data_IF_803474187529
#
_entry.id   IF_803474187529
#
_cell.length_a   1.000
_cell.length_b   1.000
_cell.length_c   1.000
_cell.angle_alpha   90.00
_cell.angle_beta   90.00
_cell.angle_gamma   90.00
#
_symmetry.space_group_name_H-M   'P 1'
#
loop_
_entity.id
_entity.type
_entity.pdbx_description
1 polymer ?
#
# COMPACT_ATOMS: atom_id res chain seq x y z
N UNK A 1 5.76 -1.42 -53.82
CA UNK A 1 6.53 -2.10 -52.68
C UNK A 1 6.72 -1.17 -51.95
N UNK A 2 6.91 0.06 -51.87
CA UNK A 2 7.60 0.90 -50.79
C UNK A 2 6.40 1.51 -49.77
N UNK A 3 5.30 1.56 -50.58
CA UNK A 3 4.24 2.42 -49.99
C UNK A 3 3.49 1.70 -48.58
N UNK A 4 3.70 0.20 -49.00
CA UNK A 4 2.73 -1.03 -47.94
C UNK A 4 4.04 -1.05 -46.33
N UNK A 5 5.80 -0.76 -46.85
CA UNK A 5 6.15 -0.74 -45.95
C UNK A 5 6.47 0.67 -45.02
N UNK A 6 6.40 1.33 -46.00
CA UNK A 6 6.40 3.02 -44.92
C UNK A 6 4.89 2.94 -43.86
N UNK A 7 3.94 2.55 -44.14
CA UNK A 7 3.29 2.21 -43.34
C UNK A 7 3.29 1.14 -41.39
N UNK A 8 3.93 -0.09 -41.82
CA UNK A 8 4.11 -1.37 -41.26
C UNK A 8 5.04 -0.85 -40.14
N UNK A 9 6.38 0.22 -40.64
CA UNK A 9 7.20 0.52 -39.48
C UNK A 9 6.89 1.07 -38.82
N UNK A 10 6.16 2.40 -38.49
CA UNK A 10 5.29 3.63 -37.96
C UNK A 10 4.71 2.51 -37.12
N UNK A 11 3.56 2.05 -37.89
CA UNK A 11 2.91 0.42 -36.76
C UNK A 11 3.84 -0.32 -35.63
N UNK A 12 4.64 -1.01 -36.76
CA UNK A 12 5.67 -1.69 -35.61
C UNK A 12 5.88 -0.60 -33.97
N UNK A 13 6.48 0.49 -35.05
CA UNK A 13 7.13 1.47 -33.36
C UNK A 13 6.15 1.74 -32.77
N UNK A 14 4.68 1.83 -32.87
CA UNK A 14 3.76 2.12 -32.19
C UNK A 14 3.31 0.90 -31.22
N UNK A 15 3.78 -0.12 -31.54
CA UNK A 15 3.39 -0.93 -31.43
C UNK A 15 4.27 -1.33 -29.87
N UNK A 16 5.33 -1.29 -30.30
CA UNK A 16 6.71 -1.62 -29.19
C UNK A 16 6.59 -0.23 -27.93
N UNK A 17 6.38 0.81 -28.61
CA UNK A 17 6.03 1.99 -27.81
C UNK A 17 4.79 1.81 -26.78
N UNK A 18 3.90 1.03 -27.32
CA UNK A 18 2.79 0.81 -26.61
C UNK A 18 2.79 -0.08 -25.27
N UNK A 19 3.39 -1.61 -25.87
CA UNK A 19 3.99 -2.48 -25.09
C UNK A 19 5.04 -1.89 -23.78
N UNK A 20 5.74 -0.98 -24.14
CA UNK A 20 6.84 -0.02 -23.56
C UNK A 20 6.03 0.64 -21.94
N UNK A 21 5.29 1.80 -22.41
CA UNK A 21 3.90 2.19 -21.92
C UNK A 21 3.27 1.23 -20.63
N UNK A 22 2.93 0.26 -21.21
CA UNK A 22 1.98 -1.25 -21.00
C UNK A 22 2.62 -1.65 -19.26
N UNK A 23 3.60 -2.21 -19.83
CA UNK A 23 5.15 -2.81 -19.00
C UNK A 23 5.04 -1.79 -17.70
N UNK A 24 5.42 -0.31 -17.93
CA UNK A 24 5.25 0.65 -17.14
C UNK A 24 4.35 0.91 -16.24
N UNK A 25 3.29 0.80 -16.86
CA UNK A 25 2.01 1.04 -16.30
C UNK A 25 1.71 -0.09 -15.20
N UNK A 26 2.06 -1.57 -15.51
CA UNK A 26 1.54 -2.23 -14.42
C UNK A 26 2.85 -2.51 -13.19
N UNK A 27 4.01 -2.14 -13.67
CA UNK A 27 5.23 -2.11 -12.72
C UNK A 27 4.85 -0.59 -11.67
N UNK A 28 4.54 -0.11 -12.04
CA UNK A 28 4.55 1.18 -11.40
C UNK A 28 2.85 1.01 -10.54
N UNK A 29 1.67 0.44 -10.90
CA UNK A 29 0.98 0.00 -10.35
C UNK A 29 1.40 -1.14 -8.94
N UNK A 30 2.46 -1.58 -9.46
CA UNK A 30 2.68 -2.64 -8.37
C UNK A 30 3.69 -2.01 -7.54
N UNK A 31 4.62 -0.99 -7.41
CA UNK A 31 5.45 -0.30 -6.75
C UNK A 31 4.56 0.48 -5.85
N UNK A 32 3.67 0.99 -6.61
CA UNK A 32 2.74 2.00 -5.78
C UNK A 32 2.06 1.13 -4.59
N UNK A 33 1.43 -0.28 -4.67
CA UNK A 33 0.85 -0.74 -4.30
C UNK A 33 1.68 -1.51 -3.29
N UNK A 34 2.65 -1.90 -3.28
CA UNK A 34 3.78 -2.53 -2.44
C UNK A 34 4.15 -0.67 -1.44
N UNK A 35 4.36 0.05 -1.99
CA UNK A 35 4.91 1.05 -0.99
C UNK A 35 3.17 1.81 0.43
N UNK A 36 2.22 1.38 -0.53
CA UNK A 36 0.81 1.81 0.26
C UNK A 36 0.73 0.61 1.30
N UNK A 37 0.98 -0.51 0.84
CA UNK A 37 0.94 -1.71 1.59
C UNK A 37 2.24 -1.54 2.87
N UNK A 38 3.26 -1.33 2.84
CA UNK A 38 4.10 -0.93 3.40
C UNK A 38 3.95 0.05 4.25
N UNK A 39 3.50 1.04 3.82
CA UNK A 39 2.78 2.23 4.93
C UNK A 39 1.83 1.83 5.74
N UNK A 40 0.61 1.15 5.05
CA UNK A 40 -0.20 0.16 6.21
C UNK A 40 0.13 -0.53 7.27
N UNK A 41 0.60 -1.28 7.09
CA UNK A 41 1.67 -2.06 7.89
C UNK A 41 2.47 -1.25 8.87
N UNK A 42 3.29 -0.10 8.32
CA UNK A 42 4.47 0.63 9.45
C UNK A 42 2.86 1.71 10.20
N UNK A 43 2.05 1.69 9.65
CA UNK A 43 0.67 2.75 10.03
C UNK A 43 0.02 1.57 11.59
N UNK A 44 0.16 0.27 11.11
CA UNK A 44 -0.73 -0.23 12.16
C UNK A 44 0.33 -0.89 12.99
N UNK A 45 1.16 -1.09 13.08
CA UNK A 45 2.39 -1.30 14.08
C UNK A 45 2.60 0.42 14.51
N UNK A 46 2.36 1.45 13.99
CA UNK A 46 2.89 2.38 15.15
C UNK A 46 1.56 2.93 15.78
N UNK A 47 0.45 2.92 15.73
CA UNK A 47 -1.25 2.65 16.23
C UNK A 47 -0.87 1.62 17.44
N UNK A 48 -0.38 1.01 17.31
CA UNK A 48 0.26 0.20 18.92
C UNK A 48 1.30 0.88 19.89
N UNK A 49 2.03 1.70 19.17
CA UNK A 49 2.82 2.70 20.09
C UNK A 49 2.18 3.92 20.73
N UNK A 50 2.53 3.82 22.30
CA UNK A 50 1.50 5.17 23.24
C UNK A 50 1.33 6.45 21.93
N UNK A 51 2.83 6.85 21.01
CA UNK A 51 2.30 8.21 20.70
C UNK A 51 1.21 8.60 19.28
N UNK A 52 0.47 7.28 18.93
CA UNK A 52 -0.63 7.63 17.94
C UNK A 52 -0.16 7.78 16.69
N UNK A 53 -1.49 7.88 15.56
CA UNK A 53 -0.58 7.72 14.40
C UNK A 53 -0.45 8.86 13.85
N UNK A 54 0.04 9.82 13.30
CA UNK A 54 0.31 10.93 12.86
C UNK A 54 -0.16 10.77 10.82
N UNK A 55 -1.46 10.75 10.75
CA UNK A 55 -1.33 10.78 9.16
C UNK A 55 -0.33 11.58 8.35
N UNK A 56 0.42 12.77 8.74
CA UNK A 56 1.48 13.73 8.07
C UNK A 56 2.76 12.60 7.88
N UNK A 57 2.96 11.89 9.16
CA UNK A 57 4.30 11.41 8.64
C UNK A 57 4.22 9.79 8.20
N UNK A 58 3.03 9.46 8.04
CA UNK A 58 2.71 8.02 6.99
C UNK A 58 3.00 8.37 5.61
N UNK A 59 2.15 9.75 5.32
CA UNK A 59 2.39 10.44 3.73
C UNK A 59 3.67 10.92 3.79
N UNK A 60 4.03 11.30 4.56
CA UNK A 60 6.00 11.58 4.35
C UNK A 60 6.83 10.06 4.19
N UNK A 61 6.67 9.36 4.67
CA UNK A 61 7.30 7.88 4.75
C UNK A 61 6.90 7.04 3.68
N UNK A 62 5.90 7.26 2.91
CA UNK A 62 5.31 6.96 2.15
C UNK A 62 5.90 7.50 0.10
N UNK A 63 6.53 9.19 0.69
CA UNK A 63 6.87 9.96 -0.48
C UNK A 63 7.96 9.91 -0.23
N UNK A 64 8.45 9.27 1.05
CA UNK A 64 10.48 9.23 0.68
C UNK A 64 10.69 7.65 -0.20
N UNK A 65 9.42 6.62 0.34
CA UNK A 65 9.81 4.99 -0.37
C UNK A 65 10.13 5.20 -1.70
N UNK A 66 8.81 6.24 -2.46
CA UNK A 66 8.21 6.13 -3.53
C UNK A 66 9.80 7.62 -4.59
N UNK A 67 10.33 7.94 -3.80
CA UNK A 67 11.28 9.58 -4.30
C UNK A 67 12.52 8.70 -5.11
N UNK A 68 12.96 7.23 -4.32
CA UNK A 68 14.43 6.81 -4.92
C UNK A 68 13.60 5.93 -6.27
N UNK A 69 12.67 5.57 -6.30
CA UNK A 69 11.96 4.27 -7.58
C UNK A 69 11.70 5.37 -8.52
N UNK A 70 12.11 4.50 -10.10
CA UNK A 70 11.57 4.46 -11.02
C UNK A 70 10.16 4.83 -11.28
N UNK A 71 9.44 5.97 -10.96
CA UNK A 71 7.61 5.73 -11.06
C UNK A 71 7.54 6.74 -11.89
N UNK A 72 7.08 6.06 -13.52
CA UNK A 72 6.31 6.69 -14.04
C UNK A 72 5.79 7.88 -13.72
N UNK A 73 4.88 7.91 -12.83
CA UNK A 73 4.21 8.95 -11.70
C UNK A 73 4.75 9.74 -10.51
N UNK A 74 5.41 10.49 -11.04
CA UNK A 74 6.18 11.12 -10.10
C UNK A 74 5.70 11.99 -8.80
N UNK A 75 4.04 12.44 -9.22
CA UNK A 75 3.52 12.42 -7.95
C UNK A 75 2.16 11.77 -7.65
N UNK A 76 2.56 10.58 -7.08
CA UNK A 76 1.35 9.75 -6.44
C UNK A 76 0.92 10.58 -5.07
N UNK A 77 -0.39 10.79 -5.09
CA UNK A 77 -1.08 11.70 -3.78
C UNK A 77 -1.33 10.41 -3.18
N UNK A 78 -0.49 10.24 -1.79
CA UNK A 78 -1.13 9.09 -0.64
C UNK A 78 -1.97 10.06 -0.22
N UNK A 79 -3.45 9.37 0.41
CA UNK A 79 -4.57 9.47 1.26
C UNK A 79 -4.44 8.49 2.30
N UNK A 80 -4.21 8.67 3.17
CA UNK A 80 -4.31 7.24 4.23
C UNK A 80 -5.54 7.62 5.28
N UNK A 81 -5.80 7.14 5.47
CA UNK A 81 -7.08 6.95 6.39
C UNK A 81 -6.95 6.16 7.37
N UNK A 82 -6.90 6.60 8.60
CA UNK A 82 -6.46 5.55 9.94
C UNK A 82 -7.91 5.53 10.93
N UNK A 83 -8.18 4.19 10.58
CA UNK A 83 -9.28 3.86 11.42
C UNK A 83 -9.31 3.16 12.90
N UNK A 84 -9.86 2.92 13.87
CA UNK A 84 -9.38 2.20 14.15
C UNK A 84 -9.32 0.71 14.85
N UNK A 85 -9.95 -0.20 13.99
CA UNK A 85 -9.76 -1.63 13.54
C UNK A 85 -8.37 -1.63 12.50
N UNK A 86 -8.84 -0.53 11.20
CA UNK A 86 -8.43 -1.32 10.41
C UNK A 86 -7.30 0.57 9.76
N UNK A 87 -6.22 0.17 9.15
CA UNK A 87 -5.58 1.37 8.45
C UNK A 87 -5.66 1.23 7.24
N UNK A 88 -6.37 2.13 6.37
CA UNK A 88 -6.87 2.72 4.88
C UNK A 88 -5.49 3.47 4.47
N UNK A 89 -4.56 2.37 3.27
CA UNK A 89 -4.01 3.37 2.73
C UNK A 89 -4.88 3.69 0.79
N UNK A 90 -5.22 4.84 0.69
CA UNK A 90 -5.78 4.89 -0.22
C UNK A 90 -4.61 5.66 -1.03
N UNK A 91 -3.83 5.41 -2.52
CA UNK A 91 -3.17 6.38 -3.41
C UNK A 91 -3.93 6.89 -4.82
N UNK A 92 -3.69 7.87 -5.05
CA UNK A 92 -3.79 8.11 -6.75
C UNK A 92 -2.76 8.50 -7.17
N UNK A 93 -2.24 8.18 -7.98
CA UNK A 93 -1.50 8.67 -9.09
C UNK A 93 -1.96 9.12 -10.41
N UNK A 94 -1.54 10.55 -10.91
CA UNK A 94 -1.95 10.48 -12.29
C UNK A 94 -1.00 11.28 -13.18
N UNK A 95 -1.07 11.15 -14.54
CA UNK A 95 -0.06 11.22 -15.44
C UNK A 95 -0.40 11.72 -16.54
N UNK A 96 -0.72 12.84 -17.35
CA UNK A 96 -1.59 12.99 -18.69
C UNK A 96 -3.07 12.47 -18.40
N UNK A 97 -3.56 10.92 -19.36
CA UNK A 97 -4.48 10.23 -19.62
C UNK A 97 -4.39 9.33 -18.50
N UNK A 98 -3.50 8.69 -17.78
CA UNK A 98 -3.31 8.19 -17.06
C UNK A 98 -3.31 8.10 -15.48
N UNK A 99 -4.42 7.38 -15.28
CA UNK A 99 -4.38 7.28 -13.73
C UNK A 99 -4.54 5.83 -13.03
N UNK A 100 -3.84 5.66 -11.85
CA UNK A 100 -3.95 4.67 -11.12
C UNK A 100 -4.13 4.77 -9.92
N UNK A 101 -5.10 4.05 -9.30
CA UNK A 101 -5.43 4.17 -7.62
C UNK A 101 -5.65 3.00 -7.48
N UNK A 102 -4.42 2.73 -5.88
CA UNK A 102 -4.22 1.27 -5.14
C UNK A 102 -4.73 1.89 -3.42
N UNK A 103 -5.64 0.91 -3.31
CA UNK A 103 -6.55 1.14 -1.99
C UNK A 103 -5.55 -0.08 -1.13
N UNK A 104 -5.14 -0.22 0.18
CA UNK A 104 -4.43 -0.99 0.74
C UNK A 104 -5.37 -1.33 1.80
N UNK A 105 -5.49 -1.89 2.92
CA UNK A 105 -6.11 -2.26 4.32
C UNK A 105 -4.91 -3.03 4.65
N UNK A 106 -4.68 -2.17 6.05
CA UNK A 106 -3.96 -3.11 7.05
C UNK A 106 -4.83 -3.38 8.17
N UNK A 107 -5.42 -4.26 9.15
CA UNK A 107 -5.84 -4.71 10.25
C UNK A 107 -4.91 -4.31 11.41
N UNK A 108 -5.64 -3.40 12.36
CA UNK A 108 -4.69 -2.92 13.56
C UNK A 108 -4.89 -3.98 14.66
N UNK A 109 -4.14 -5.11 14.69
CA UNK A 109 -4.29 -6.42 15.60
C UNK A 109 -3.26 -5.84 16.93
N UNK A 110 -3.88 -5.98 18.56
CA UNK A 110 -3.94 -5.66 19.26
C UNK A 110 -3.68 -7.26 20.35
N UNK A 111 -2.33 -7.73 20.06
CA UNK A 111 -2.13 -9.11 19.95
C UNK A 111 -1.94 -9.40 21.75
N UNK A 112 -1.12 -8.27 22.25
CA UNK A 112 -1.42 -8.41 23.45
C UNK A 112 -2.46 -8.16 24.65
N UNK A 113 -3.66 -7.31 23.96
CA UNK A 113 -4.51 -7.54 24.89
C UNK A 113 -5.27 -8.83 24.76
N UNK A 114 -5.07 -9.99 23.46
CA UNK A 114 -5.70 -11.03 23.68
C UNK A 114 -4.69 -12.03 24.52
N UNK A 115 -3.29 -11.82 24.35
CA UNK A 115 -2.80 -12.72 24.90
C UNK A 115 -3.02 -12.43 26.45
N UNK A 116 -2.92 -11.16 27.16
CA UNK A 116 -3.22 -10.90 28.34
C UNK A 116 -4.72 -11.15 28.65
N UNK A 117 -5.79 -11.70 27.97
CA UNK A 117 -7.47 -11.48 28.27
C UNK A 117 -7.25 -13.62 28.99
N UNK A 118 -6.36 -13.89 27.62
CA UNK A 118 -6.14 -15.53 27.80
C UNK A 118 -5.76 -15.94 29.23
N UNK A 119 -4.68 -15.29 29.65
CA UNK A 119 -4.09 -15.67 31.02
C UNK A 119 -4.78 -15.06 32.08
N UNK A 120 -5.25 -14.08 31.68
CA UNK A 120 -6.37 -13.89 32.92
C UNK A 120 -7.72 -14.90 33.00
N UNK A 121 -7.85 -15.52 31.88
CA UNK A 121 -9.34 -16.31 31.81
C UNK A 121 -8.90 -17.86 32.14
N UNK A 122 -7.61 -18.42 32.27
CA UNK A 122 -6.55 -19.30 32.86
C UNK A 122 -6.45 -18.95 34.46
N UNK A 123 -5.54 -17.85 34.23
CA UNK A 123 -6.12 -17.89 36.27
C UNK A 123 -7.52 -17.73 36.83
N UNK A 124 -8.61 -17.36 36.57
CA UNK A 124 -9.73 -17.77 36.76
C UNK A 124 -10.68 -19.06 36.90
N UNK A 125 -10.02 -20.04 35.54
CA UNK A 125 -10.21 -20.73 35.41
C UNK A 125 -9.27 -21.98 36.48
N UNK A 126 -8.61 -21.46 36.39
CA UNK A 126 -7.55 -22.43 37.33
C UNK A 126 -7.72 -22.40 39.19
N UNK A 127 -8.12 -20.97 39.16
CA UNK A 127 -8.63 -20.72 40.72
C UNK A 127 -10.51 -21.29 41.15
N UNK A 128 -10.81 -22.01 40.02
CA UNK A 128 -12.35 -22.29 40.34
C UNK A 128 -11.80 -24.20 40.38
N UNK A 129 -11.27 -24.37 40.03
CA UNK A 129 -10.60 -26.01 39.83
C UNK A 129 -9.72 -26.31 41.22
N UNK A 130 -9.59 -25.38 42.34
CA UNK A 130 -8.47 -25.68 43.35
C UNK A 130 -9.25 -25.43 44.59
N UNK A 131 -10.69 -25.07 44.18
CA UNK A 131 -11.82 -24.93 45.34
C UNK A 131 -12.81 -25.40 45.58
N UNK A 132 -13.24 -26.63 44.42
CA UNK A 132 -13.57 -27.79 44.78
C UNK A 132 -12.68 -29.45 45.09
#
# INVERSE_FOLDING_TARGET
MTVEMSFLMPMILFLIMGCILAVFYYHDKNILGAAAYETAVVGSTKAREKDGVETGKLQALYRERIRKKCVLFPTGRANVTVGKEEIEVTVTAKKGKFKVAVRKCAAVTEPERKIREKKKLEELANGAKNNN
#
